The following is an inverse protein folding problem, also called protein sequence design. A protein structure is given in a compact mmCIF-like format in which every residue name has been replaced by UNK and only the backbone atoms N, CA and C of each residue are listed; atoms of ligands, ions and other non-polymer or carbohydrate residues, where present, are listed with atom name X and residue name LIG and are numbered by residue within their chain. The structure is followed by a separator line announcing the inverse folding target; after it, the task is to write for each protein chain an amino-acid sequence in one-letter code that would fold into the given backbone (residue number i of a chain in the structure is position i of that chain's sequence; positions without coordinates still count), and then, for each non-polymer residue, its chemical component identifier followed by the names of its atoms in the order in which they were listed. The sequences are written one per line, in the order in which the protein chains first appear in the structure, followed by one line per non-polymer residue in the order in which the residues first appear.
data_IF_213253060655
#
_entry.id   IF_213253060655
#
_cell.length_a   1.000
_cell.length_b   1.000
_cell.length_c   1.000
_cell.angle_alpha   90.00
_cell.angle_beta   90.00
_cell.angle_gamma   90.00
#
_symmetry.space_group_name_H-M   'P 1'
#
loop_
_entity.id
_entity.type
_entity.pdbx_description
1 polymer ?
#
# COMPACT_ATOMS: atom_id res chain seq x y z
N UNK A 1 -1.36 14.03 11.11
CA UNK A 1 -0.20 12.89 10.62
C UNK A 1 0.34 12.88 9.60
N UNK A 2 1.93 12.74 9.26
CA UNK A 2 2.44 12.95 8.18
C UNK A 2 2.81 11.15 7.91
N UNK A 3 2.13 9.76 8.43
CA UNK A 3 2.29 8.79 8.07
C UNK A 3 3.55 8.51 8.21
N UNK A 4 4.04 7.94 7.06
CA UNK A 4 5.99 7.40 7.25
C UNK A 4 7.06 8.57 6.68
N UNK A 5 6.52 9.43 7.19
CA UNK A 5 7.51 10.73 7.30
C UNK A 5 8.39 10.65 8.71
N UNK A 6 9.67 11.15 8.00
CA UNK A 6 10.34 11.73 9.56
C UNK A 6 9.51 12.29 10.58
N UNK A 7 10.17 12.38 11.73
CA UNK A 7 9.49 12.72 13.03
C UNK A 7 9.41 14.16 13.11
N UNK A 8 10.32 15.12 12.40
CA UNK A 8 9.73 16.62 12.68
C UNK A 8 8.16 16.65 11.25
N UNK A 9 8.17 16.11 10.37
CA UNK A 9 6.72 16.20 9.92
C UNK A 9 5.34 15.81 10.20
N UNK A 10 4.34 16.61 10.20
CA UNK A 10 2.73 16.16 10.35
C UNK A 10 2.12 16.92 9.11
N UNK A 11 0.62 16.77 9.35
CA UNK A 11 -0.27 16.83 8.33
C UNK A 11 -1.27 16.86 8.82
N UNK A 12 -2.46 17.12 7.84
CA UNK A 12 -3.78 16.79 7.92
C UNK A 12 -4.34 15.77 7.02
N UNK A 13 -5.01 15.08 7.32
CA UNK A 13 -5.52 13.87 6.26
C UNK A 13 -7.26 14.51 6.53
N UNK A 14 -7.66 14.75 5.27
CA UNK A 14 -9.23 15.16 5.46
C UNK A 14 -9.98 13.54 4.83
N UNK A 15 -11.24 13.01 5.33
CA UNK A 15 -11.48 12.13 5.29
C UNK A 15 -13.44 12.43 4.75
N UNK A 16 -14.19 11.79 3.78
CA UNK A 16 -15.34 11.77 3.83
C UNK A 16 -16.30 10.90 5.12
N UNK A 17 -17.41 11.14 4.54
CA UNK A 17 -18.64 10.44 5.79
C UNK A 17 -18.35 8.77 5.39
N UNK A 18 -18.13 8.56 4.13
CA UNK A 18 -18.01 7.05 3.59
C UNK A 18 -16.73 6.68 3.97
N UNK A 19 -15.77 6.93 4.61
CA UNK A 19 -14.21 6.49 5.27
C UNK A 19 -13.01 6.82 4.11
N UNK A 20 -13.53 7.33 2.97
CA UNK A 20 -12.65 7.86 2.29
C UNK A 20 -11.77 9.05 2.25
N UNK A 21 -10.48 8.74 2.15
CA UNK A 21 -9.71 10.48 1.82
C UNK A 21 -10.21 11.15 0.91
N UNK A 22 -9.97 12.51 1.04
CA UNK A 22 -10.34 13.37 0.12
C UNK A 22 -9.54 13.21 -1.34
N UNK A 23 -10.13 13.62 -2.50
CA UNK A 23 -8.96 13.53 -3.30
C UNK A 23 -8.72 14.76 -4.10
N UNK A 24 -8.12 14.81 -4.64
CA UNK A 24 -7.30 16.18 -5.55
C UNK A 24 -8.57 17.50 -5.22
N UNK A 25 -9.94 16.78 -6.25
CA UNK A 25 -10.67 18.11 -6.51
C UNK A 25 -11.10 18.97 -4.96
N UNK A 26 -11.68 18.11 -3.70
CA UNK A 26 -11.72 18.74 -2.91
C UNK A 26 -10.61 18.85 -2.34
N UNK A 27 -9.09 18.63 -2.14
CA UNK A 27 -8.28 19.03 -1.41
C UNK A 27 -8.13 20.40 -1.75
N UNK A 28 -8.08 20.67 -3.03
CA UNK A 28 -7.78 22.21 -3.58
C UNK A 28 -8.93 22.67 -3.55
N UNK A 29 -10.10 22.84 -3.68
CA UNK A 29 -11.37 23.49 -3.07
C UNK A 29 -11.26 23.40 -1.61
N UNK A 30 -10.21 23.07 -0.59
CA UNK A 30 -10.38 23.21 1.29
C UNK A 30 -8.93 24.61 0.29
N UNK A 31 -7.88 24.53 0.05
CA UNK A 31 -6.91 25.47 -0.42
C UNK A 31 -7.36 26.58 -0.99
N UNK A 32 -8.39 26.39 -1.76
CA UNK A 32 -8.94 27.98 -2.42
C UNK A 32 -9.72 28.83 -1.68
N UNK A 33 -10.49 27.51 -0.38
CA UNK A 33 -11.38 28.54 0.97
C UNK A 33 -9.94 28.89 1.35
N UNK A 34 -9.29 28.19 2.11
CA UNK A 34 -8.00 28.65 2.85
C UNK A 34 -7.42 30.25 2.50
N UNK A 35 -6.87 30.11 1.35
CA UNK A 35 -6.13 30.97 0.52
C UNK A 35 -6.86 32.11 0.34
N UNK A 36 -8.12 32.20 -0.17
CA UNK A 36 -9.16 33.49 -0.42
C UNK A 36 -9.67 33.81 0.94
N UNK A 37 -9.56 33.15 2.12
CA UNK A 37 -10.13 33.09 3.28
C UNK A 37 -11.72 33.53 3.18
N UNK A 38 -12.15 32.99 2.65
CA UNK A 38 -13.59 32.70 2.04
C UNK A 38 -14.27 31.73 2.77
N UNK A 39 -14.19 31.44 4.27
CA UNK A 39 -14.73 30.81 5.47
C UNK A 39 -16.10 31.56 5.51
N UNK A 40 -17.36 30.55 5.52
CA UNK A 40 -18.39 30.49 5.77
C UNK A 40 -18.69 29.99 7.00
N UNK A 41 -18.81 31.45 8.36
CA UNK A 41 -18.43 32.08 9.02
C UNK A 41 -19.57 31.75 9.99
N UNK A 42 -20.11 30.73 11.59
CA UNK A 42 -21.19 30.37 11.61
C UNK A 42 -21.47 31.72 12.82
N UNK A 43 -22.93 32.19 12.62
CA UNK A 43 -23.98 32.61 13.58
C UNK A 43 -23.21 32.93 15.29
N UNK A 44 -23.16 33.56 15.78
CA UNK A 44 -22.96 33.46 17.15
C UNK A 44 -24.04 32.50 18.04
N UNK A 45 -25.25 32.03 17.71
CA UNK A 45 -26.08 31.23 18.16
C UNK A 45 -26.04 30.03 17.59
N UNK A 46 -25.10 29.71 16.74
CA UNK A 46 -24.96 28.77 15.74
C UNK A 46 -23.38 28.03 15.78
N UNK A 47 -22.32 28.49 16.48
CA UNK A 47 -21.54 28.24 17.19
C UNK A 47 -21.19 26.55 17.32
N UNK A 48 -20.81 25.88 17.00
CA UNK A 48 -20.51 24.27 17.03
C UNK A 48 -19.92 24.03 18.41
N UNK A 49 -20.14 22.67 18.44
CA UNK A 49 -19.54 21.97 20.22
C UNK A 49 -18.37 21.21 20.06
N UNK A 50 -17.86 21.22 20.95
CA UNK A 50 -16.31 19.99 20.86
C UNK A 50 -16.57 19.23 22.42
N UNK A 51 -16.69 17.96 21.72
CA UNK A 51 -16.78 16.73 22.53
C UNK A 51 -15.73 16.16 23.10
N UNK A 52 -15.43 15.26 24.40
CA UNK A 52 -14.04 14.63 24.34
C UNK A 52 -14.42 13.59 24.82
N UNK A 53 -14.08 12.58 23.50
CA UNK A 53 -14.13 11.07 23.99
C UNK A 53 -12.55 10.99 23.98
N UNK A 54 -13.00 10.10 25.37
CA UNK A 54 -11.85 9.21 25.93
C UNK A 54 -11.10 8.52 25.02
N UNK A 55 -10.26 9.00 24.31
CA UNK A 55 -9.53 7.46 23.50
C UNK A 55 -8.43 6.82 24.34
N UNK A 56 -7.96 7.34 25.14
CA UNK A 56 -6.57 7.05 26.35
C UNK A 56 -6.95 6.10 27.01
N UNK A 57 -8.07 6.20 27.48
CA UNK A 57 -8.43 4.87 28.63
C UNK A 57 -9.77 3.64 27.67
N UNK A 58 -8.76 3.61 26.50
CA UNK A 58 -9.63 2.98 25.13
C UNK A 58 -10.69 3.17 24.64
N UNK A 59 -11.31 4.55 24.73
CA UNK A 59 -12.45 5.43 24.20
C UNK A 59 -12.73 4.27 23.05
N UNK A 60 -14.07 4.93 23.15
CA UNK A 60 -14.57 4.14 21.87
C UNK A 60 -14.84 3.49 20.67
N UNK A 61 -13.92 4.31 19.66
CA UNK A 61 -13.35 4.34 18.75
C UNK A 61 -12.25 3.16 18.71
N UNK A 62 -10.98 3.18 19.42
CA UNK A 62 -10.32 1.89 20.10
C UNK A 62 -11.28 0.67 19.95
N UNK A 63 -11.63 0.67 21.28
CA UNK A 63 -12.40 -0.70 21.70
C UNK A 63 -13.49 -1.20 20.51
N UNK A 64 -14.03 -0.17 19.70
CA UNK A 64 -14.83 -0.16 18.78
C UNK A 64 -14.08 -0.95 17.38
N UNK A 65 -13.16 -0.30 17.01
CA UNK A 65 -12.05 -0.99 16.13
C UNK A 65 -11.71 -2.46 16.43
N UNK A 66 -10.86 -2.78 17.44
CA UNK A 66 -10.23 -3.80 18.33
C UNK A 66 -11.50 -5.03 17.85
N UNK A 67 -12.86 -4.46 18.02
CA UNK A 67 -13.90 -5.26 17.94
C UNK A 67 -14.22 -5.55 16.65
N UNK A 68 -14.30 -4.58 15.71
CA UNK A 68 -14.82 -4.68 14.82
C UNK A 68 -13.63 -5.60 13.62
N UNK A 69 -12.41 -5.45 13.95
CA UNK A 69 -11.20 -6.61 13.75
C UNK A 69 -11.60 -7.58 14.11
N UNK A 70 -11.58 -8.21 15.15
CA UNK A 70 -12.19 -9.85 15.45
C UNK A 70 -13.38 -10.18 15.30
N UNK A 71 -13.97 -9.12 15.03
CA UNK A 71 -15.95 -9.88 14.20
C UNK A 71 -15.58 -9.90 12.58
N UNK A 72 -14.98 -9.56 12.12
CA UNK A 72 -14.28 -9.09 10.88
C UNK A 72 -14.13 -10.25 9.83
N UNK A 73 -12.85 -11.22 10.51
CA UNK A 73 -12.54 -12.52 10.40
C UNK A 73 -12.39 -13.61 11.76
N UNK A 74 -12.32 -14.37 11.48
CA UNK A 74 -11.99 -15.91 11.97
C UNK A 74 -10.50 -16.15 12.52
N UNK A 75 -10.19 -14.90 13.17
CA UNK A 75 -8.97 -15.42 13.96
C UNK A 75 -8.68 -16.87 14.94
N UNK A 76 -7.40 -17.31 14.50
CA UNK A 76 -6.58 -18.14 15.16
C UNK A 76 -6.39 -18.03 16.77
N UNK A 77 -6.41 -18.71 17.46
CA UNK A 77 -6.22 -18.69 19.25
C UNK A 77 -4.49 -19.39 19.78
N UNK A 78 -4.09 -20.38 18.16
CA UNK A 78 -3.01 -20.89 18.35
C UNK A 78 -1.49 -20.10 17.79
N UNK A 79 -1.76 -19.11 17.43
CA UNK A 79 -0.71 -18.71 16.63
C UNK A 79 0.04 -17.71 17.33
N UNK A 80 1.61 -17.68 16.92
CA UNK A 80 2.42 -16.86 17.79
C UNK A 80 2.60 -15.75 16.77
N UNK A 81 2.56 -14.88 17.13
CA UNK A 81 2.60 -13.13 16.66
C UNK A 81 3.89 -12.06 17.26
N UNK A 82 4.58 -11.60 16.25
CA UNK A 82 5.54 -10.48 16.46
C UNK A 82 4.52 -8.99 16.15
N UNK A 83 4.52 -8.69 16.08
CA UNK A 83 4.20 -7.09 15.93
C UNK A 83 4.80 -6.17 16.07
N UNK A 84 5.25 -4.85 15.14
CA UNK A 84 6.23 -4.25 15.51
C UNK A 84 5.69 -3.04 15.11
N UNK A 85 5.34 -2.12 16.10
CA UNK A 85 4.68 -0.63 15.58
C UNK A 85 5.16 0.53 15.60
N UNK A 86 6.27 0.03 15.22
CA UNK A 86 7.44 1.06 15.11
C UNK A 86 7.18 2.32 15.76
N UNK A 87 6.86 2.73 17.15
CA UNK A 87 6.73 3.73 17.92
C UNK A 87 5.25 4.43 17.75
N UNK A 88 4.81 3.68 16.83
CA UNK A 88 3.55 4.42 15.83
C UNK A 88 2.08 4.32 17.24
N UNK A 89 0.71 4.47 16.22
CA UNK A 89 -0.17 4.00 17.09
C UNK A 89 -1.03 2.78 16.87
N UNK A 90 -0.20 1.65 16.07
CA UNK A 90 -0.96 0.70 15.53
C UNK A 90 -1.31 -0.11 17.19
N UNK A 91 -1.13 0.25 17.73
CA UNK A 91 -1.42 -0.74 18.93
C UNK A 91 -2.18 -1.42 18.96
N UNK A 92 -3.56 -1.37 18.43
CA UNK A 92 -5.21 -2.31 18.29
C UNK A 92 -4.92 -3.59 17.58
N UNK A 93 -3.72 -3.47 16.85
CA UNK A 93 -3.34 -4.89 16.07
C UNK A 93 -3.41 -5.87 17.03
N UNK A 94 -2.02 -5.48 17.96
CA UNK A 94 -1.65 -6.64 18.73
C UNK A 94 -2.83 -7.05 19.87
N UNK A 95 -3.72 -6.10 20.10
CA UNK A 95 -4.70 -6.15 21.07
C UNK A 95 -6.22 -6.81 20.40
N UNK A 96 -6.33 -6.94 19.45
CA UNK A 96 -7.11 -7.98 18.66
C UNK A 96 -6.19 -9.33 18.54
N UNK A 97 -5.57 -9.18 18.17
CA UNK A 97 -4.60 -10.54 18.27
C UNK A 97 -4.74 -11.48 19.47
N UNK A 98 -4.68 -10.37 20.54
CA UNK A 98 -4.10 -11.09 21.84
C UNK A 98 -5.56 -11.71 22.46
N UNK A 99 -6.74 -10.74 22.50
CA UNK A 99 -8.16 -10.39 22.85
C UNK A 99 -8.39 -11.94 21.88
N UNK A 100 -8.28 -12.52 20.69
CA UNK A 100 -8.33 -13.37 19.77
C UNK A 100 -7.68 -14.97 20.45
N UNK A 101 -6.96 -14.68 21.49
CA UNK A 101 -5.99 -15.92 21.67
C UNK A 101 -4.66 -16.14 21.41
N UNK A 102 -4.17 -15.40 20.18
CA UNK A 102 -2.74 -15.55 19.90
C UNK A 102 -1.62 -15.29 20.99
N UNK A 103 -0.69 -15.96 21.19
CA UNK A 103 0.52 -15.54 21.64
C UNK A 103 1.12 -13.72 20.86
N UNK A 104 1.06 -12.77 21.44
CA UNK A 104 1.16 -11.69 21.28
C UNK A 104 2.93 -11.02 21.67
N UNK A 105 3.83 -10.82 20.52
CA UNK A 105 4.86 -10.26 21.10
C UNK A 105 4.95 -9.01 20.33
N UNK A 106 5.03 -7.35 20.85
CA UNK A 106 5.38 -6.52 20.53
C UNK A 106 6.98 -5.93 20.45
N UNK A 107 7.64 -5.86 19.23
CA UNK A 107 8.35 -4.81 19.23
C UNK A 107 8.19 -3.22 18.96
N UNK A 108 9.26 -2.24 19.35
CA UNK A 108 8.85 -1.13 19.38
C UNK A 108 7.45 -0.43 20.19
N UNK A 109 6.79 -1.46 20.74
CA UNK A 109 5.15 -0.86 20.89
C UNK A 109 5.17 0.55 22.02
N UNK A 110 6.24 1.50 22.90
CA UNK A 110 5.65 2.32 23.06
C UNK A 110 5.93 3.86 22.32
N UNK A 111 4.83 4.05 22.33
CA UNK A 111 4.35 5.13 21.82
C UNK A 111 5.35 6.68 21.74
N UNK A 112 6.28 6.68 20.81
CA UNK A 112 7.47 7.76 20.94
C UNK A 112 7.58 8.21 19.31
N UNK A 113 6.79 9.51 19.49
CA UNK A 113 7.02 10.33 17.74
C UNK A 113 8.79 10.93 17.23
N UNK A 114 8.96 10.36 18.13
CA UNK A 114 10.49 10.36 17.37
C UNK A 114 11.28 9.57 16.66
N UNK A 115 10.45 8.50 16.50
CA UNK A 115 10.45 6.70 16.12
C UNK A 115 12.24 6.86 16.72
N UNK A 116 12.50 6.34 17.67
CA UNK A 116 13.86 5.85 17.95
C UNK A 116 13.85 4.34 17.62
N UNK A 117 12.95 3.48 17.35
CA UNK A 117 13.04 2.08 16.79
C UNK A 117 13.55 1.83 15.74
N UNK A 118 13.32 2.42 14.78
CA UNK A 118 13.21 2.50 13.27
C UNK A 118 12.33 3.90 12.65
N UNK A 119 13.08 4.17 11.50
CA UNK A 119 12.26 5.02 10.88
C UNK A 119 10.69 4.40 10.51
N UNK A 120 9.32 5.55 10.50
CA UNK A 120 8.11 5.00 10.73
C UNK A 120 7.72 3.93 8.91
N UNK A 121 8.41 4.50 7.74
CA UNK A 121 8.23 3.60 6.81
C UNK A 121 8.34 1.81 7.05
N UNK A 122 7.56 0.94 6.83
CA UNK A 122 8.24 -0.01 7.25
C UNK A 122 8.62 -0.78 5.80
N UNK A 123 9.62 -0.92 5.59
CA UNK A 123 10.38 -0.65 4.44
C UNK A 123 11.63 -2.42 4.59
N UNK A 124 11.98 -3.06 3.80
CA UNK A 124 12.51 -4.30 4.28
C UNK A 124 13.37 -3.95 4.84
N UNK A 125 14.47 -2.40 4.51
CA UNK A 125 15.68 -1.90 5.34
C UNK A 125 15.48 -1.68 6.85
N UNK A 126 14.52 -1.06 6.44
CA UNK A 126 13.71 -0.49 7.91
C UNK A 126 13.34 -1.65 9.53
N UNK A 127 12.87 -2.63 8.46
CA UNK A 127 12.56 -3.91 9.07
C UNK A 127 13.43 -4.95 9.88
N UNK A 128 14.70 -4.75 9.18
CA UNK A 128 15.64 -5.70 9.43
C UNK A 128 15.85 -6.46 11.03
N UNK A 129 15.74 -5.41 12.28
CA UNK A 129 15.36 -5.76 13.55
C UNK A 129 14.33 -6.62 13.74
N UNK A 130 13.28 -6.47 13.27
CA UNK A 130 11.76 -7.24 13.02
C UNK A 130 11.72 -9.07 12.49
N UNK A 131 13.03 -8.61 11.53
CA UNK A 131 13.07 -10.28 10.62
C UNK A 131 13.59 -10.68 11.93
N UNK A 132 14.91 -10.02 12.20
CA UNK A 132 15.81 -11.22 13.11
C UNK A 132 15.47 -11.57 14.51
N UNK A 133 14.14 -11.00 14.85
CA UNK A 133 13.54 -10.97 15.93
C UNK A 133 12.46 -12.47 15.32
N UNK A 134 11.76 -12.43 14.38
CA UNK A 134 10.90 -13.50 13.95
C UNK A 134 11.68 -14.67 13.70
N UNK A 135 12.97 -14.53 12.56
CA UNK A 135 14.38 -15.53 12.47
C UNK A 135 14.90 -16.32 14.40
N UNK A 136 14.91 -15.51 15.34
CA UNK A 136 15.75 -16.31 16.36
C UNK A 136 14.10 -16.42 17.62
N UNK A 137 13.32 -16.32 17.65
CA UNK A 137 11.78 -16.81 18.40
C UNK A 137 11.16 -18.26 17.18
N UNK A 138 9.78 -18.61 17.92
CA UNK A 138 9.24 -19.67 17.47
C UNK A 138 7.57 -19.06 16.94
N UNK A 139 8.09 -17.50 16.60
CA UNK A 139 6.87 -16.77 15.86
C UNK A 139 6.76 -17.11 14.45
N UNK A 140 4.95 -17.77 14.52
CA UNK A 140 4.68 -18.00 12.75
C UNK A 140 4.42 -17.24 12.03
N UNK A 141 4.09 -15.83 12.08
CA UNK A 141 4.95 -14.26 11.48
C UNK A 141 4.82 -13.36 12.53
N UNK A 142 5.61 -11.95 11.40
CA UNK A 142 5.40 -10.78 11.80
C UNK A 142 4.72 -9.69 11.55
N UNK A 143 4.31 -8.85 11.64
CA UNK A 143 3.52 -8.09 11.43
C UNK A 143 4.04 -6.53 11.44
N UNK A 144 4.23 -5.95 10.43
CA UNK A 144 4.63 -4.39 10.58
C UNK A 144 3.62 -3.12 10.12
N UNK A 145 3.89 -2.08 11.14
CA UNK A 145 3.00 -1.14 10.63
C UNK A 145 3.98 0.42 10.58
N UNK A 146 2.83 1.25 9.44
CA UNK A 146 3.98 2.18 9.58
C UNK A 146 3.33 3.48 11.05
N UNK A 147 3.80 4.74 10.98
CA UNK A 147 3.30 5.67 12.10
C UNK A 147 2.20 5.83 12.11
N UNK A 148 1.22 5.91 11.34
CA UNK A 148 0.16 6.13 11.78
C UNK A 148 -0.64 4.64 11.28
N UNK A 149 -0.48 3.41 11.09
CA UNK A 149 -0.85 1.62 10.98
C UNK A 149 -1.73 2.31 10.29
N UNK A 150 -1.89 2.97 9.15
CA UNK A 150 -2.83 2.64 8.16
C UNK A 150 -2.40 1.75 6.83
N UNK A 151 -0.65 1.44 7.23
CA UNK A 151 -0.28 0.55 6.36
C UNK A 151 0.28 -0.58 7.18
N UNK A 152 0.46 -1.84 6.13
CA UNK A 152 0.90 -3.21 7.58
C UNK A 152 1.81 -4.13 6.01
N UNK A 153 3.30 -4.24 6.71
CA UNK A 153 3.81 -5.04 5.89
C UNK A 153 3.95 -6.63 6.81
N UNK A 154 4.67 -7.75 6.09
CA UNK A 154 4.31 -8.78 7.20
C UNK A 154 5.44 -9.13 6.88
N UNK A 155 6.00 -10.12 7.46
CA UNK A 155 7.71 -11.41 8.18
C UNK A 155 7.16 -12.70 7.92
N UNK A 156 7.73 -13.69 7.63
CA UNK A 156 7.26 -15.13 7.36
C UNK A 156 8.04 -15.23 9.06
N UNK A 157 7.73 -16.77 9.47
CA UNK A 157 8.32 -17.77 10.27
C UNK A 157 9.67 -17.54 9.94
N UNK A 158 10.46 -17.48 8.75
CA UNK A 158 11.87 -18.11 8.73
C UNK A 158 12.31 -16.28 8.65
N UNK A 159 12.27 -15.56 9.79
CA UNK A 159 12.35 -14.08 9.16
C UNK A 159 12.78 -13.26 7.99
N UNK A 160 11.77 -13.79 6.54
CA UNK A 160 12.22 -13.35 5.60
C UNK A 160 10.73 -11.98 5.46
N UNK A 161 11.34 -10.74 4.83
CA UNK A 161 10.37 -9.71 4.66
C UNK A 161 9.44 -9.88 3.63
N UNK A 162 8.16 -10.02 3.42
CA UNK A 162 7.33 -10.25 2.61
C UNK A 162 7.07 -9.09 1.43
N UNK A 163 7.21 -9.38 0.35
CA UNK A 163 7.41 -8.12 -0.34
C UNK A 163 5.42 -7.73 -0.59
N UNK A 164 5.71 -6.01 -0.58
CA UNK A 164 4.39 -5.52 -0.93
C UNK A 164 3.56 -6.36 -2.23
N UNK A 165 4.08 -6.56 -3.63
CA UNK A 165 3.14 -7.48 -4.32
C UNK A 165 2.77 -8.90 -4.30
N UNK A 166 4.22 -9.25 -3.22
CA UNK A 166 3.50 -11.44 -2.73
C UNK A 166 2.37 -11.12 -1.37
N UNK A 167 2.34 -9.87 -0.88
CA UNK A 167 1.07 -9.25 0.51
C UNK A 167 -0.08 -9.70 -1.13
N UNK A 168 0.22 -8.08 -1.56
CA UNK A 168 -0.81 -8.39 -2.51
C UNK A 168 -1.77 -9.27 -3.52
N UNK A 169 -0.96 -10.15 -3.89
CA UNK A 169 -1.33 -11.56 -4.34
C UNK A 169 -2.10 -12.69 -3.40
N UNK A 170 -1.42 -12.73 -2.65
CA UNK A 170 -2.45 -13.41 -1.33
C UNK A 170 -3.70 -12.75 -0.82
N UNK A 171 -3.41 -11.77 -0.61
CA UNK A 171 -5.14 -11.04 -0.22
C UNK A 171 -5.92 -11.16 -1.33
N UNK A 172 -5.72 -10.21 -2.35
CA UNK A 172 -6.31 -10.48 -3.71
C UNK A 172 -6.44 -11.63 -4.38
N UNK A 173 -6.38 -12.87 -4.45
CA UNK A 173 -6.51 -14.23 -4.64
C UNK A 173 -7.56 -14.88 -3.36
N UNK A 174 -7.33 -14.76 -1.91
CA UNK A 174 -8.10 -14.50 -1.13
C UNK A 174 -9.59 -13.95 -0.86
N UNK A 175 -9.90 -12.78 -1.79
CA UNK A 175 -10.82 -11.79 -1.60
C UNK A 175 -11.36 -12.11 -2.75
N UNK A 176 -10.97 -12.27 -3.81
CA UNK A 176 -11.60 -12.04 -5.47
C UNK A 176 -11.92 -13.56 -5.96
N UNK A 177 -13.26 -13.37 -6.77
CA UNK A 177 -13.77 -14.60 -6.89
C UNK A 177 -13.84 -14.37 -8.60
N UNK A 178 -14.45 -15.66 -9.36
CA UNK A 178 -14.56 -15.83 -11.34
C UNK A 178 -15.59 -14.59 -10.62
N UNK A 179 -14.59 -13.41 -12.04
CA UNK A 179 -15.59 -12.00 -12.68
C UNK A 179 -15.48 -10.57 -11.44
N UNK A 180 -14.48 -10.96 -10.49
CA UNK A 180 -14.10 -9.72 -9.75
C UNK A 180 -13.03 -8.94 -10.38
N UNK A 181 -13.28 -7.84 -10.24
CA UNK A 181 -12.16 -6.66 -10.24
C UNK A 181 -11.25 -7.04 -9.08
N UNK A 182 -9.88 -6.24 -8.90
CA UNK A 182 -8.93 -6.08 -7.89
C UNK A 182 -8.12 -4.84 -8.17
N UNK A 183 -8.56 -4.07 -7.02
CA UNK A 183 -7.81 -2.27 -7.89
C UNK A 183 -6.56 -2.19 -7.18
N UNK A 184 -5.57 -1.75 -8.28
CA UNK A 184 -4.31 -1.88 -8.10
C UNK A 184 -3.61 -0.77 -8.80
N UNK A 185 -2.47 0.27 -8.15
CA UNK A 185 -1.57 0.96 -8.94
C UNK A 185 -0.76 0.58 -10.33
N UNK A 186 -0.63 1.28 -11.12
CA UNK A 186 0.16 0.83 -12.43
C UNK A 186 1.46 0.20 -12.15
N UNK A 187 1.99 0.31 -10.58
CA UNK A 187 3.53 -0.27 -10.95
C UNK A 187 3.56 -1.58 -10.35
N UNK A 188 2.39 -1.99 -9.78
CA UNK A 188 1.78 -3.47 -9.44
C UNK A 188 2.44 -4.76 -10.43
N UNK A 189 3.16 -5.54 -10.00
CA UNK A 189 4.06 -6.50 -10.24
C UNK A 189 2.58 -7.55 -11.39
N UNK A 190 3.40 -8.36 -12.34
CA UNK A 190 2.71 -9.72 -12.98
C UNK A 190 2.11 -10.36 -12.19
N UNK A 191 2.87 -10.69 -11.19
CA UNK A 191 2.40 -11.67 -10.41
C UNK A 191 1.35 -11.46 -9.89
N UNK A 192 0.60 -10.28 -9.25
CA UNK A 192 -1.03 -10.15 -8.78
C UNK A 192 -1.73 -10.76 -9.93
N UNK A 193 -1.96 -10.25 -11.15
CA UNK A 193 -2.04 -10.25 -12.39
C UNK A 193 -2.59 -12.08 -12.59
N UNK A 194 -1.72 -12.33 -12.34
CA UNK A 194 -1.25 -13.97 -12.64
C UNK A 194 -2.46 -14.68 -11.26
N UNK A 195 -2.02 -14.46 -10.31
CA UNK A 195 -2.25 -14.80 -8.87
C UNK A 195 -3.71 -14.60 -9.17
N UNK A 196 -4.56 -13.68 -9.67
CA UNK A 196 -5.76 -13.19 -10.19
C UNK A 196 -6.65 -14.39 -10.97
N UNK A 197 -5.94 -14.66 -12.42
CA UNK A 197 -5.95 -15.39 -13.41
C UNK A 197 -6.56 -16.83 -12.52
N UNK A 198 -6.20 -17.32 -11.52
CA UNK A 198 -5.94 -18.32 -11.31
C UNK A 198 -7.76 -18.53 -10.12
N UNK A 199 -8.19 -17.51 -10.35
CA UNK A 199 -9.13 -17.61 -9.58
C UNK A 199 -10.55 -17.13 -10.40
N UNK A 200 -10.03 -16.57 -11.56
CA UNK A 200 -10.65 -16.13 -12.54
C UNK A 200 -11.39 -14.93 -12.27
N UNK A 201 -10.48 -14.41 -11.83
CA UNK A 201 -10.59 -12.73 -11.42
C UNK A 201 -9.53 -11.52 -12.56
N UNK A 202 -9.93 -10.39 -12.39
CA UNK A 202 -8.88 -9.51 -13.09
C UNK A 202 -8.33 -8.08 -12.33
N UNK A 203 -7.23 -7.56 -13.00
CA UNK A 203 -6.40 -6.61 -12.01
C UNK A 203 -7.37 -5.35 -13.19
N UNK A 204 -7.62 -3.86 -12.27
CA UNK A 204 -7.97 -3.15 -12.86
C UNK A 204 -7.22 -1.73 -12.15
N UNK A 205 -6.16 -1.36 -13.31
CA UNK A 205 -5.29 -0.40 -12.96
C UNK A 205 -6.10 1.01 -12.44
N UNK A 206 -5.19 1.83 -11.31
CA UNK A 206 -5.07 3.03 -11.07
C UNK A 206 -3.63 3.83 -11.02
N UNK A 207 -3.82 5.05 -11.26
CA UNK A 207 -2.60 5.94 -10.66
C UNK A 207 -2.18 5.43 -9.51
N UNK A 208 -0.99 5.67 -9.16
CA UNK A 208 -0.17 5.34 -7.34
C UNK A 208 -1.06 6.43 -6.56
N UNK A 209 -1.09 5.71 -5.53
CA UNK A 209 -1.43 6.07 -4.61
C UNK A 209 -2.96 5.44 -4.08
N UNK A 210 -3.12 5.28 -2.64
CA UNK A 210 -4.25 4.76 -1.63
C UNK A 210 -5.71 5.47 -2.08
N UNK A 211 -6.08 6.83 -2.29
CA UNK A 211 -6.67 7.84 -2.52
C UNK A 211 -7.48 7.24 -3.74
N UNK A 212 -6.58 6.83 -4.65
CA UNK A 212 -7.00 6.18 -6.30
C UNK A 212 -7.31 4.92 -6.44
N UNK A 213 -6.65 4.12 -5.36
CA UNK A 213 -7.27 2.35 -5.30
C UNK A 213 -8.63 2.52 -4.29
N UNK A 214 -8.51 3.78 -3.21
CA UNK A 214 -9.94 3.74 -2.83
C UNK A 214 -11.12 3.53 -3.75
N UNK A 215 -10.77 4.91 -4.53
CA UNK A 215 -12.03 5.72 -5.51
C UNK A 215 -12.20 4.36 -6.50
N UNK A 216 -11.57 3.39 -6.36
CA UNK A 216 -11.82 2.07 -7.80
C UNK A 216 -12.64 1.03 -6.78
N UNK A 217 -11.96 0.94 -5.57
CA UNK A 217 -12.42 -0.15 -4.73
C UNK A 217 -13.72 0.11 -4.81
N UNK A 218 -14.06 1.73 -4.83
CA UNK A 218 -15.85 1.74 -4.11
C UNK A 218 -16.20 1.35 -5.81
N UNK A 219 -15.57 0.78 -6.96
CA UNK A 219 -16.63 0.46 -8.07
C UNK A 219 -17.53 -0.47 -7.53
N UNK A 220 -18.46 -0.99 -8.15
CA UNK A 220 -19.21 -2.12 -7.63
C UNK A 220 -18.02 -3.18 -9.16
N UNK A 221 -18.38 -4.65 -8.23
CA UNK A 221 -17.54 -5.58 -8.88
C UNK A 221 -16.29 -5.39 -8.62
N UNK A 222 -15.97 -4.73 -8.03
CA UNK A 222 -14.30 -4.32 -7.03
C UNK A 222 -14.14 -5.14 -5.83
N UNK A 223 -13.97 -6.33 -5.75
CA UNK A 223 -13.99 -6.97 -4.51
C UNK A 223 -12.68 -6.53 -3.38
N UNK A 224 -11.77 -6.27 -4.12
CA UNK A 224 -10.32 -5.92 -2.71
C UNK A 224 -9.58 -4.32 -3.70
N UNK A 225 -9.42 -3.75 -3.15
CA UNK A 225 -8.09 -2.67 -3.55
C UNK A 225 -6.62 -2.77 -2.41
N UNK A 226 -5.23 -2.56 -3.10
CA UNK A 226 -4.17 -3.03 -2.50
C UNK A 226 -2.95 -1.82 -3.43
N UNK A 227 -1.98 -1.39 -2.48
CA UNK A 227 -0.81 -0.67 -3.19
C UNK A 227 0.03 -1.43 -2.29
N UNK A 228 1.03 -2.05 -3.33
CA UNK A 228 2.34 -2.46 -2.81
C UNK A 228 2.84 -2.06 -1.44
N UNK A 229 3.18 -0.92 -1.19
CA UNK A 229 3.49 0.32 -0.05
C UNK A 229 2.61 -0.72 1.42
N UNK A 230 2.25 -1.64 1.22
CA UNK A 230 1.09 -1.89 2.37
C UNK A 230 -0.33 -1.18 2.69
N UNK A 231 -0.84 -0.76 1.85
CA UNK A 231 -1.96 0.09 1.97
C UNK A 231 -3.18 -1.26 1.05
N UNK A 232 -3.88 -1.53 2.17
CA UNK A 232 -5.23 -2.39 1.89
C UNK A 232 -6.34 -2.26 1.96
N UNK A 233 -7.08 -2.66 1.26
CA UNK A 233 -8.77 -1.88 1.08
C UNK A 233 -9.66 -3.23 0.66
N UNK A 234 -10.29 -3.29 1.64
CA UNK A 234 -11.69 -4.67 1.76
C UNK A 234 -12.86 -3.44 1.84
N UNK A 235 -13.33 -2.78 0.19
CA UNK A 235 -14.48 -2.23 0.15
C UNK A 235 -16.04 -2.44 0.85
N UNK A 236 -15.75 -3.70 1.48
CA UNK A 236 -17.28 -4.15 2.04
C UNK A 236 -16.88 -3.96 3.72
N UNK A 237 -16.01 -3.54 4.05
CA UNK A 237 -15.53 -3.20 5.82
C UNK A 237 -15.21 -1.87 5.75
N UNK A 238 -14.29 -1.44 4.94
CA UNK A 238 -13.89 -0.08 5.15
C UNK A 238 -13.05 0.50 3.58
N UNK A 239 -13.19 2.00 3.16
CA UNK A 239 -12.70 1.91 2.16
C UNK A 239 -11.49 3.03 2.37
N UNK A 240 -11.24 2.82 2.91
CA UNK A 240 -9.63 3.36 3.14
C UNK A 240 -8.72 2.09 4.00
N UNK A 241 -7.12 2.12 3.17
CA UNK A 241 -6.40 1.18 4.00
C UNK A 241 -6.53 1.52 5.53
N UNK A 242 -6.68 -0.31 6.27
CA UNK A 242 -6.39 -0.49 7.21
C UNK A 242 -5.72 -1.55 7.46
N UNK A 243 -4.55 -1.30 7.71
CA UNK A 243 -3.29 -1.95 8.74
C UNK A 243 -3.63 -3.06 9.37
N UNK A 244 -4.28 -2.50 10.25
CA UNK A 244 -5.18 -3.47 11.61
C UNK A 244 -5.67 -4.68 11.26
N UNK A 245 -6.57 -4.49 10.25
CA UNK A 245 -7.51 -5.20 9.64
C UNK A 245 -6.88 -6.58 8.67
N UNK A 246 -5.68 -5.94 7.46
CA UNK A 246 -4.89 -6.45 6.82
C UNK A 246 -3.99 -7.73 7.70
N UNK A 247 -3.54 -7.23 8.93
CA UNK A 247 -3.09 -7.83 10.08
C UNK A 247 -4.02 -9.06 10.22
N UNK A 248 -4.97 -8.80 11.04
CA UNK A 248 -5.93 -9.83 11.37
C UNK A 248 -6.43 -10.55 10.12
N UNK A 249 -6.35 -10.30 8.75
CA UNK A 249 -6.91 -11.12 7.41
C UNK A 249 -5.50 -12.16 7.38
N UNK A 250 -4.37 -11.65 7.33
CA UNK A 250 -3.03 -12.32 7.34
C UNK A 250 -3.05 -13.28 7.86
N UNK A 251 -3.47 -12.73 9.62
CA UNK A 251 -3.37 -13.80 10.69
C UNK A 251 -4.16 -14.94 10.21
N UNK A 252 -5.43 -14.99 9.79
CA UNK A 252 -6.43 -15.95 9.77
C UNK A 252 -6.36 -16.79 8.45
N UNK A 253 -5.63 -16.09 7.34
CA UNK A 253 -4.94 -16.68 6.11
C UNK A 253 -4.05 -18.02 6.54
N UNK A 254 -3.18 -17.37 7.42
CA UNK A 254 -2.25 -18.28 7.97
C UNK A 254 -2.65 -19.38 9.19
N UNK A 255 -3.57 -19.08 9.74
CA UNK A 255 -4.36 -20.18 10.90
C UNK A 255 -4.74 -21.17 9.81
N UNK A 256 -5.37 -20.21 8.77
CA UNK A 256 -6.48 -21.67 7.77
C UNK A 256 -5.50 -22.34 6.54
N UNK A 257 -4.52 -21.66 5.97
CA UNK A 257 -3.79 -22.24 5.12
C UNK A 257 -2.72 -22.95 5.05
N UNK A 258 -2.22 -22.62 6.31
CA UNK A 258 -0.46 -22.68 6.69
C UNK A 258 0.38 -21.67 6.58
N UNK A 259 1.73 -21.96 7.18
CA UNK A 259 2.59 -21.09 7.34
C UNK A 259 2.68 -20.01 6.07
N UNK A 260 3.32 -18.68 6.31
CA UNK A 260 3.23 -17.48 5.27
C UNK A 260 4.47 -17.82 4.53
N UNK A 261 5.04 -18.69 5.19
CA UNK A 261 6.77 -18.93 4.05
C UNK A 261 6.35 -19.91 2.80
N UNK A 262 5.16 -20.81 3.57
CA UNK A 262 4.86 -21.82 2.27
C UNK A 262 3.74 -21.00 1.13
N UNK A 263 2.96 -20.05 1.72
CA UNK A 263 2.15 -19.21 1.04
C UNK A 263 2.67 -18.19 0.29
N UNK A 264 4.22 -17.64 0.62
CA UNK A 264 4.88 -17.14 -0.57
C UNK A 264 5.86 -18.27 -1.24
N UNK A 265 6.16 -18.96 -0.85
CA UNK A 265 7.18 -19.82 -1.59
C UNK A 265 6.31 -20.34 -3.19
N UNK A 266 5.48 -20.42 -3.19
CA UNK A 266 4.24 -21.13 -3.97
C UNK A 266 4.17 -19.94 -5.24
N UNK A 267 4.49 -18.64 -4.94
CA UNK A 267 4.15 -17.38 -5.67
C UNK A 267 5.19 -17.46 -6.46
N UNK A 268 5.07 -17.23 -7.54
CA UNK A 268 6.02 -16.89 -8.69
C UNK A 268 7.03 -15.64 -8.35
N UNK A 269 8.05 -15.71 -8.76
CA UNK A 269 9.37 -14.94 -8.67
C UNK A 269 9.37 -13.65 -9.86
N UNK A 270 8.98 -13.24 -10.29
CA UNK A 270 9.68 -12.33 -11.55
C UNK A 270 10.88 -11.35 -11.30
N UNK A 271 11.74 -11.48 -12.29
CA UNK A 271 12.76 -10.64 -12.36
C UNK A 271 12.06 -9.38 -12.98
N UNK A 272 12.67 -8.43 -12.26
CA UNK A 272 12.17 -6.95 -12.29
C UNK A 272 13.68 -5.65 -12.25
N UNK A 273 13.76 -4.65 -12.89
CA UNK A 273 14.75 -4.03 -13.28
C UNK A 273 13.82 -2.53 -12.79
N UNK A 274 15.02 -1.54 -11.92
CA UNK A 274 14.64 -0.66 -11.85
C UNK A 274 15.59 0.87 -11.87
N UNK A 275 15.24 1.76 -12.16
CA UNK A 275 16.56 2.86 -12.48
C UNK A 275 15.48 4.06 -12.53
N UNK A 276 16.60 5.32 -12.35
CA UNK A 276 15.84 6.77 -12.19
C UNK A 276 16.76 7.32 -12.85
N UNK A 277 15.90 8.46 -14.02
CA UNK A 277 16.85 9.62 -14.65
C UNK A 277 16.67 10.96 -14.34
N UNK A 278 17.57 11.69 -13.70
CA UNK A 278 17.57 12.58 -13.52
C UNK A 278 17.25 13.64 -14.61
N UNK A 279 16.04 15.10 -14.45
CA UNK A 279 16.12 15.58 -15.61
C UNK A 279 14.84 16.52 -14.75
N UNK A 280 15.03 18.30 -15.10
CA UNK A 280 14.38 19.23 -14.37
C UNK A 280 12.99 19.06 -15.59
N UNK A 281 13.26 18.41 -16.51
CA UNK A 281 12.34 18.63 -17.61
C UNK A 281 11.22 17.28 -17.95
N UNK A 282 10.94 16.68 -16.65
CA UNK A 282 10.85 15.23 -16.43
C UNK A 282 8.89 15.23 -16.50
N UNK A 283 8.30 16.20 -16.94
CA UNK A 283 7.40 16.00 -17.59
C UNK A 283 7.04 15.97 -19.01
N UNK A 284 7.79 16.63 -19.62
CA UNK A 284 8.10 16.99 -20.78
C UNK A 284 8.60 15.84 -21.37
N UNK A 285 9.08 14.97 -20.77
CA UNK A 285 10.09 13.84 -21.25
C UNK A 285 9.39 12.78 -21.60
N UNK A 286 8.40 12.56 -19.92
CA UNK A 286 7.06 11.49 -19.94
C UNK A 286 6.16 11.58 -20.96
N UNK A 287 5.94 12.96 -21.16
CA UNK A 287 4.71 13.33 -22.33
C UNK A 287 5.48 12.99 -24.09
N UNK A 288 6.38 12.87 -23.99
CA UNK A 288 7.57 12.74 -25.47
C UNK A 288 7.38 11.18 -24.95
N UNK A 289 7.66 10.48 -24.27
CA UNK A 289 8.00 9.14 -24.45
C UNK A 289 6.32 8.29 -24.51
N UNK A 290 5.54 8.94 -24.47
CA UNK A 290 4.13 8.56 -24.38
C UNK A 290 4.01 8.42 -26.42
N UNK A 291 4.28 9.17 -26.64
CA UNK A 291 4.03 9.78 -27.79
C UNK A 291 5.07 8.45 -28.84
N UNK A 292 6.17 8.38 -28.40
CA UNK A 292 7.10 7.31 -28.87
C UNK A 292 6.55 5.82 -28.77
N UNK A 293 5.77 5.68 -27.52
CA UNK A 293 5.65 4.61 -27.08
C UNK A 293 4.52 4.32 -28.16
N UNK A 294 3.32 4.96 -28.26
CA UNK A 294 2.40 5.21 -29.11
C UNK A 294 2.19 4.91 -29.97
N UNK A 295 3.50 4.80 -31.08
CA UNK A 295 4.22 4.68 -32.37
C UNK A 295 4.61 3.49 -32.22
N UNK A 296 4.98 2.84 -31.64
CA UNK A 296 5.95 1.60 -31.02
C UNK A 296 5.01 0.25 -30.84
N UNK A 297 4.49 0.42 -29.95
CA UNK A 297 3.69 -0.54 -29.14
C UNK A 297 2.18 -0.06 -29.27
N UNK A 298 1.38 -1.26 -29.18
CA UNK A 298 -0.28 -1.32 -28.81
C UNK A 298 -0.90 -1.34 -28.14
N UNK A 299 -0.11 -1.78 -26.86
CA UNK A 299 -0.85 -1.88 -25.37
C UNK A 299 0.31 -0.46 -24.87
N UNK A 300 -0.72 0.67 -24.60
CA UNK A 300 0.03 1.64 -23.70
C UNK A 300 -0.97 1.82 -23.62
N UNK A 301 -1.00 2.19 -21.81
CA UNK A 301 -1.56 3.03 -20.65
C UNK A 301 -0.66 4.77 -20.41
N UNK A 302 -1.33 5.92 -20.18
CA UNK A 302 -1.15 7.01 -20.11
C UNK A 302 -1.32 6.95 -18.68
N UNK A 303 -2.22 6.50 -18.45
CA UNK A 303 -2.83 6.54 -16.62
C UNK A 303 -2.21 7.16 -15.15
N UNK A 304 -0.98 6.65 -14.94
CA UNK A 304 0.19 7.48 -14.67
C UNK A 304 1.65 7.15 -14.74
N UNK A 305 1.96 8.01 -15.91
CA UNK A 305 2.93 7.90 -16.12
C UNK A 305 3.06 6.92 -17.76
N UNK A 306 3.87 5.81 -18.78
CA UNK A 306 3.43 5.13 -19.38
C UNK A 306 3.90 3.80 -19.26
N UNK A 307 3.17 3.05 -19.09
CA UNK A 307 3.08 1.49 -18.91
C UNK A 307 2.52 0.94 -20.21
N UNK A 308 3.60 0.06 -20.81
CA UNK A 308 3.45 -0.38 -22.03
C UNK A 308 3.78 -1.85 -21.31
N UNK A 309 2.95 -2.95 -22.11
CA UNK A 309 1.69 -4.48 -22.30
C UNK A 309 2.80 -4.84 -22.97
N UNK A 310 3.43 -6.09 -23.00
CA UNK A 310 3.87 -6.94 -23.89
C UNK A 310 4.09 -8.17 -23.86
N UNK A 311 4.11 -9.10 -25.08
CA UNK A 311 4.44 -10.44 -24.34
C UNK A 311 5.08 -10.94 -23.76
N UNK A 312 6.13 -10.64 -23.39
CA UNK A 312 7.70 -10.67 -22.58
C UNK A 312 7.32 -10.21 -21.25
N UNK A 313 6.30 -9.40 -20.79
CA UNK A 313 6.50 -8.16 -19.60
C UNK A 313 6.21 -7.24 -19.83
N UNK A 314 6.75 -6.20 -19.29
CA UNK A 314 5.89 -4.64 -19.17
C UNK A 314 6.84 -3.86 -18.54
N UNK A 315 7.02 -2.70 -19.49
CA UNK A 315 7.98 -1.48 -18.51
C UNK A 315 6.94 -0.01 -18.22
N UNK A 316 7.34 0.68 -17.08
CA UNK A 316 6.93 1.88 -16.65
C UNK A 316 7.61 3.11 -16.27
N UNK A 317 7.46 3.89 -17.63
CA UNK A 317 8.20 5.31 -17.39
C UNK A 317 7.02 6.16 -16.89
N UNK A 318 7.52 6.84 -15.32
CA UNK A 318 6.84 8.05 -14.75
C UNK A 318 7.77 8.68 -14.27
N UNK A 319 7.15 10.22 -14.07
CA UNK A 319 7.55 11.49 -13.53
C UNK A 319 7.82 10.95 -12.06
N UNK A 320 8.82 11.63 -11.18
CA UNK A 320 8.49 11.16 -9.85
C UNK A 320 7.87 12.62 -9.48
N UNK A 321 6.94 12.59 -8.21
CA UNK A 321 5.92 13.49 -7.97
C UNK A 321 6.80 14.67 -6.67
N UNK A 322 7.54 14.12 -6.33
CA UNK A 322 8.34 14.81 -4.92
C UNK A 322 9.64 15.14 -5.58
N UNK A 323 10.31 14.91 -6.29
CA UNK A 323 11.90 14.85 -6.92
C UNK A 323 12.10 15.15 -8.42
N UNK A 324 13.05 15.69 -8.83
CA UNK A 324 13.14 15.97 -10.61
C UNK A 324 13.90 15.07 -11.45
N UNK A 325 12.94 13.68 -10.88
CA UNK A 325 13.57 12.49 -11.74
C UNK A 325 12.35 12.29 -12.60
N UNK A 326 12.73 11.06 -13.41
CA UNK A 326 11.94 10.04 -14.37
C UNK A 326 12.68 8.59 -13.96
N UNK A 327 11.25 8.02 -13.70
CA UNK A 327 11.75 6.50 -12.78
C UNK A 327 11.30 5.58 -13.85
N UNK A 328 12.27 4.92 -14.22
CA UNK A 328 12.38 3.58 -15.08
C UNK A 328 11.86 2.07 -14.30
N UNK A 329 10.82 1.48 -14.22
CA UNK A 329 10.56 0.27 -14.08
C UNK A 329 10.20 -1.06 -14.94
N UNK A 330 10.77 -2.05 -15.73
CA UNK A 330 10.41 -3.12 -16.42
C UNK A 330 10.33 -4.75 -15.08
N UNK A 331 9.77 -5.12 -16.04
CA UNK A 331 9.38 -6.61 -15.32
C UNK A 331 8.96 -7.45 -15.71
N UNK A 332 9.57 -8.97 -16.40
CA UNK A 332 9.12 -9.57 -16.55
C UNK A 332 9.02 -11.33 -16.47
N UNK A 333 8.64 -12.57 -16.91
CA UNK A 333 8.74 -13.57 -16.52
C UNK A 333 10.23 -14.34 -16.75
N UNK A 334 11.26 -13.73 -17.09
CA UNK A 334 12.43 -14.04 -17.59
C UNK A 334 13.58 -13.01 -17.35
N UNK A 335 14.81 -13.29 -16.94
CA UNK A 335 15.78 -12.17 -16.80
C UNK A 335 16.31 -11.61 -18.23
N UNK A 336 15.88 -11.79 -19.08
CA UNK A 336 16.74 -11.65 -20.61
C UNK A 336 15.69 -10.62 -21.39
N UNK A 337 14.49 -10.50 -21.07
CA UNK A 337 12.94 -10.35 -21.23
C UNK A 337 13.21 -9.01 -20.49
N UNK A 338 13.28 -9.22 -18.90
CA UNK A 338 13.30 -8.39 -18.18
C UNK A 338 14.37 -6.92 -18.74
N UNK A 339 15.87 -7.21 -19.04
CA UNK A 339 16.72 -6.67 -19.58
C UNK A 339 16.19 -6.18 -20.62
N UNK A 340 16.15 -6.41 -21.73
CA UNK A 340 15.58 -6.20 -23.02
C UNK A 340 14.03 -4.96 -22.99
N UNK A 341 13.32 -5.36 -22.09
CA UNK A 341 12.29 -4.16 -21.68
C UNK A 341 13.04 -3.25 -21.12
N UNK A 342 13.64 -3.23 -20.11
CA UNK A 342 14.08 -2.43 -19.37
C UNK A 342 15.19 -0.89 -20.08
N UNK A 343 16.02 -1.81 -21.15
CA UNK A 343 17.08 -0.63 -21.94
C UNK A 343 15.95 -0.46 -22.85
N UNK A 344 14.87 -1.35 -23.22
CA UNK A 344 13.81 -0.64 -24.60
C UNK A 344 12.93 0.81 -24.03
N UNK A 345 12.79 0.63 -22.78
CA UNK A 345 12.39 1.92 -22.06
C UNK A 345 13.21 3.13 -21.30
N UNK A 346 14.46 2.49 -21.48
CA UNK A 346 15.57 3.80 -21.56
C UNK A 346 15.89 4.06 -22.63
N UNK A 347 15.79 3.66 -23.65
CA UNK A 347 15.97 4.34 -25.18
C UNK A 347 15.25 4.97 -25.84
N UNK A 348 13.45 4.89 -25.15
CA UNK A 348 12.51 5.87 -25.10
C UNK A 348 12.79 7.54 -24.26
N UNK A 349 13.50 6.98 -23.05
CA UNK A 349 13.65 8.03 -22.12
C UNK A 349 14.57 8.81 -23.21
N UNK A 350 16.14 8.48 -23.29
CA UNK A 350 17.05 8.88 -23.74
C UNK A 350 16.56 9.54 -25.26
N UNK A 351 16.24 9.23 -25.88
CA UNK A 351 15.41 9.41 -27.32
C UNK A 351 14.66 10.55 -27.01
N UNK A 352 13.62 10.90 -26.09
CA UNK A 352 13.13 11.77 -25.83
C UNK A 352 13.52 13.06 -24.90
N UNK A 353 14.48 12.89 -24.58
CA UNK A 353 15.02 13.89 -23.52
C UNK A 353 16.46 14.49 -24.90
N UNK A 354 16.84 13.99 -26.10
CA UNK A 354 17.60 14.38 -26.51
C UNK A 354 16.90 15.32 -27.73
N UNK A 355 15.78 14.96 -27.76
CA UNK A 355 14.73 16.05 -28.34
C UNK A 355 14.40 17.74 -27.74
N UNK A 356 14.71 17.13 -26.40
CA UNK A 356 14.18 19.04 -25.74
C UNK A 356 15.30 19.49 -25.53
N UNK A 357 16.95 19.38 -26.25
CA UNK A 357 17.65 20.33 -25.57
C UNK A 357 17.70 21.44 -27.06
#
# INVERSE_FOLDING_TARGET
TASHNPAPDNGIKLWRSDGRAFGEERNDRITDIVEAESFDLAAADAIGTVEEHDVVAGGDARRLHERALRESVSLPDDLSVVVDLGNGVGRVTADALHAAGCDVETLNGQRDGRFPGRPSEPTAANCETACEVVAATDADLGLVHDGDADRMMAIDGRGRFVSGDGLLALFARREASAGDRVAVPVDTSLLVADALAEVGAEVTYTPVGDAYVAAEAAKPGVAFGGEPSGAWIWPERTLCPDGPLAACVLTALVGAEGSLAALVDDLPDYPIRRDSIRTDAKRATVERVAELAGEEFDDVSTLDGIRVETDAGWFLVRASGTEPLVRITAEARDEGDAEGLFETARELVERAAANLD
#
